data_IF_984654123324
#
_entry.id   IF_984654123324
#
_cell.length_a   1.000
_cell.length_b   1.000
_cell.length_c   1.000
_cell.angle_alpha   90.00
_cell.angle_beta   90.00
_cell.angle_gamma   90.00
#
_symmetry.space_group_name_H-M   'P 1'
#
loop_
_entity.id
_entity.type
_entity.pdbx_description
1 polymer ?
#
# COMPACT_ATOMS: atom_id res chain seq x y z
N UNK A 1 54.80 8.68 10.87
CA UNK A 1 54.13 7.66 9.77
C UNK A 1 53.17 6.54 10.68
N UNK A 2 52.16 6.27 10.32
CA UNK A 2 50.95 6.16 11.30
C UNK A 2 50.74 4.76 11.63
N UNK A 3 51.43 3.89 12.63
CA UNK A 3 51.42 2.42 13.10
C UNK A 3 50.26 1.58 13.14
N UNK A 4 49.34 2.12 12.42
CA UNK A 4 48.13 1.12 12.15
C UNK A 4 48.57 -0.09 11.87
N UNK A 5 47.82 -1.69 12.51
CA UNK A 5 47.86 -2.39 12.21
C UNK A 5 46.36 -2.88 10.88
N UNK A 6 47.25 -3.33 9.54
CA UNK A 6 46.12 -3.62 8.34
C UNK A 6 44.69 -4.82 8.66
N UNK A 7 44.27 -4.15 8.07
CA UNK A 7 42.94 -5.19 8.58
C UNK A 7 42.55 -5.55 6.83
N UNK A 8 42.82 -7.36 6.78
CA UNK A 8 42.50 -7.74 5.37
C UNK A 8 40.66 -7.92 5.25
N UNK A 9 40.27 -7.05 4.30
CA UNK A 9 38.51 -7.71 4.22
C UNK A 9 38.40 -8.23 2.82
N UNK A 10 37.41 -9.03 2.90
CA UNK A 10 36.99 -9.52 1.45
C UNK A 10 35.66 -9.10 1.04
N UNK A 11 35.79 -8.91 0.23
CA UNK A 11 34.79 -8.45 -1.35
C UNK A 11 34.30 -9.38 -2.01
N UNK A 12 33.14 -9.55 -2.20
CA UNK A 12 32.72 -10.51 -3.61
C UNK A 12 32.91 -9.45 -4.94
N UNK A 13 33.01 -10.00 -5.94
CA UNK A 13 33.85 -9.36 -7.34
C UNK A 13 33.01 -8.19 -7.91
N UNK A 14 31.45 -8.63 -7.24
CA UNK A 14 30.46 -7.71 -7.52
C UNK A 14 30.20 -6.02 -6.71
N UNK A 15 30.63 -6.52 -5.34
CA UNK A 15 30.62 -5.78 -4.16
C UNK A 15 31.93 -4.70 -4.20
N UNK A 16 33.13 -5.44 -4.77
CA UNK A 16 34.42 -4.89 -5.07
C UNK A 16 34.05 -3.63 -5.93
N UNK A 17 33.38 -4.06 -7.12
CA UNK A 17 33.65 -3.45 -8.80
C UNK A 17 32.39 -1.77 -8.01
N UNK A 18 31.56 -2.26 -6.97
CA UNK A 18 30.39 -1.07 -6.88
C UNK A 18 31.12 -0.54 -5.73
N UNK A 19 32.20 -0.29 -4.78
CA UNK A 19 33.10 0.11 -4.26
C UNK A 19 34.36 0.99 -5.26
N UNK A 20 34.77 0.29 -6.10
CA UNK A 20 35.47 0.90 -6.69
C UNK A 20 34.66 2.28 -7.81
N UNK A 21 33.99 1.88 -8.55
CA UNK A 21 32.65 3.04 -8.59
C UNK A 21 32.54 4.17 -8.04
N UNK A 22 31.98 3.62 -6.66
CA UNK A 22 31.65 4.52 -6.19
C UNK A 22 32.88 5.72 -5.56
N UNK A 23 33.92 4.60 -5.49
CA UNK A 23 35.20 5.67 -4.98
C UNK A 23 35.95 6.71 -6.24
N UNK A 24 35.84 5.94 -7.12
CA UNK A 24 35.70 7.11 -8.39
C UNK A 24 35.00 8.25 -8.40
N UNK A 25 33.44 8.13 -8.21
CA UNK A 25 32.52 8.90 -8.44
C UNK A 25 32.58 10.00 -7.40
N UNK A 26 33.23 9.81 -6.13
CA UNK A 26 32.98 10.50 -4.96
C UNK A 26 34.48 11.26 -5.24
N UNK A 27 35.82 10.97 -6.09
CA UNK A 27 36.75 11.46 -6.32
C UNK A 27 37.96 10.83 -5.62
N UNK A 28 38.16 10.00 -5.22
CA UNK A 28 39.03 9.16 -4.41
C UNK A 28 39.70 8.30 -4.93
N UNK A 29 41.61 9.08 -5.07
CA UNK A 29 42.54 8.22 -5.47
C UNK A 29 42.68 7.05 -5.01
N UNK A 30 42.38 6.33 -4.36
CA UNK A 30 42.51 5.02 -3.70
C UNK A 30 41.35 4.66 -2.33
N UNK A 31 40.99 3.32 -2.96
CA UNK A 31 39.86 2.80 -2.38
C UNK A 31 39.81 2.47 -1.23
N UNK A 32 40.93 2.12 -0.45
CA UNK A 32 41.73 2.18 1.23
C UNK A 32 41.50 3.09 2.09
N UNK A 33 41.76 4.54 1.35
CA UNK A 33 40.90 5.78 1.71
C UNK A 33 39.62 5.89 1.68
N UNK A 34 39.29 6.03 0.57
CA UNK A 34 37.57 5.60 0.60
C UNK A 34 36.77 4.81 1.47
N UNK A 35 37.25 3.88 1.96
CA UNK A 35 36.88 2.70 2.31
C UNK A 35 36.66 3.32 4.07
N UNK A 36 37.73 3.49 4.62
CA UNK A 36 37.89 4.18 5.55
C UNK A 36 36.86 5.21 6.31
N UNK A 37 37.17 6.33 5.56
CA UNK A 37 36.70 7.69 5.00
C UNK A 37 34.87 7.29 5.27
N UNK A 38 34.32 6.29 4.88
CA UNK A 38 33.18 5.58 4.56
C UNK A 38 32.82 4.92 6.02
N UNK A 39 33.65 3.79 6.39
CA UNK A 39 33.24 3.19 7.93
C UNK A 39 33.66 4.20 8.85
N UNK A 40 34.12 5.06 9.08
CA UNK A 40 34.29 6.13 9.75
C UNK A 40 33.13 7.31 9.61
N UNK A 41 32.63 7.34 8.42
CA UNK A 41 31.58 8.36 8.60
C UNK A 41 30.22 8.15 9.20
N UNK A 42 29.93 8.82 10.50
CA UNK A 42 28.80 9.08 11.36
C UNK A 42 27.15 8.79 10.31
N UNK A 43 27.78 10.01 9.65
CA UNK A 43 26.85 10.70 8.39
C UNK A 43 25.82 9.01 7.57
N UNK A 44 26.90 8.58 6.97
CA UNK A 44 26.31 7.22 6.37
C UNK A 44 25.02 6.24 6.98
N UNK A 45 25.72 6.02 8.18
CA UNK A 45 24.56 5.61 9.19
C UNK A 45 23.26 6.23 9.43
N UNK A 46 23.42 7.29 9.31
CA UNK A 46 22.43 8.13 9.58
C UNK A 46 21.47 8.67 8.49
N UNK A 47 21.97 8.99 7.46
CA UNK A 47 21.26 9.31 6.09
C UNK A 47 20.36 7.74 5.70
N UNK A 48 21.53 6.40 5.95
CA UNK A 48 20.61 5.10 5.77
C UNK A 48 19.41 4.75 6.72
N UNK A 49 19.48 5.29 7.66
CA UNK A 49 18.85 4.94 8.46
C UNK A 49 17.23 5.90 8.59
N UNK A 50 17.50 7.02 8.50
CA UNK A 50 16.79 8.59 8.11
C UNK A 50 15.61 8.35 6.36
N UNK A 51 16.62 7.17 5.49
CA UNK A 51 15.62 7.04 4.31
C UNK A 51 15.45 6.11 4.27
N UNK A 52 15.66 4.74 5.27
CA UNK A 52 15.03 4.01 5.67
C UNK A 52 13.26 4.06 6.62
N UNK A 53 13.76 5.28 7.11
CA UNK A 53 12.56 5.34 8.00
C UNK A 53 11.52 6.43 7.26
N UNK A 54 11.87 7.32 6.47
CA UNK A 54 11.03 8.19 5.57
C UNK A 54 10.00 7.22 4.73
N UNK A 55 10.99 6.26 3.49
CA UNK A 55 10.46 5.07 2.81
C UNK A 55 9.75 4.22 3.70
N UNK A 56 9.85 4.05 5.35
CA UNK A 56 8.78 3.33 5.99
C UNK A 56 7.67 3.90 6.46
N UNK A 57 7.41 5.23 6.21
CA UNK A 57 6.57 5.85 6.63
C UNK A 57 5.71 6.08 5.26
N UNK A 58 6.31 6.88 4.15
CA UNK A 58 5.49 6.99 3.22
C UNK A 58 4.84 5.52 2.68
N UNK A 59 5.44 4.34 3.21
CA UNK A 59 4.80 2.78 2.50
C UNK A 59 3.48 2.74 3.32
N UNK A 60 3.29 3.36 4.59
CA UNK A 60 2.14 3.37 5.40
C UNK A 60 1.29 4.14 5.33
N UNK A 61 1.63 5.70 4.71
CA UNK A 61 0.75 6.24 3.95
C UNK A 61 -0.24 5.91 3.05
N UNK A 62 0.58 5.00 2.18
CA UNK A 62 0.19 4.44 1.04
C UNK A 62 -0.69 3.60 1.17
N UNK A 63 -0.45 2.65 2.05
CA UNK A 63 -1.01 1.55 2.51
C UNK A 63 -2.55 2.09 2.94
N UNK A 64 -2.61 3.19 4.19
CA UNK A 64 -3.53 4.06 4.40
C UNK A 64 -4.67 4.24 3.22
N UNK A 65 -4.11 4.92 2.39
CA UNK A 65 -4.97 5.42 1.36
C UNK A 65 -5.33 4.23 0.78
N UNK A 66 -4.66 3.05 0.48
CA UNK A 66 -5.35 2.03 -0.32
C UNK A 66 -6.30 1.16 0.48
N UNK A 67 -6.02 1.33 1.93
CA UNK A 67 -7.48 0.98 2.49
C UNK A 67 -8.39 1.64 2.00
N UNK A 68 -8.42 3.04 2.42
CA UNK A 68 -9.27 4.14 1.90
C UNK A 68 -10.18 3.84 0.65
N UNK A 69 -9.31 3.80 -0.05
CA UNK A 69 -9.85 3.87 -1.66
C UNK A 69 -10.76 2.18 -1.58
N UNK A 70 -10.41 1.19 -1.18
CA UNK A 70 -10.86 0.10 -1.18
C UNK A 70 -12.24 0.12 -0.44
N UNK A 71 -12.34 0.79 0.67
CA UNK A 71 -13.90 1.19 1.49
C UNK A 71 -14.56 2.04 0.41
N UNK A 72 -14.00 3.03 -0.06
CA UNK A 72 -14.70 3.59 -1.02
C UNK A 72 -15.32 2.88 -2.72
N UNK A 73 -14.50 1.88 -3.17
CA UNK A 73 -14.94 1.58 -4.30
C UNK A 73 -16.08 -0.19 -3.45
N UNK A 74 -16.12 -0.03 -2.57
CA UNK A 74 -16.66 -1.43 -1.95
C UNK A 74 -18.08 -0.93 -1.85
N UNK A 75 -18.19 0.68 -1.77
CA UNK A 75 -19.41 1.50 -1.24
C UNK A 75 -19.91 1.68 -2.29
N UNK A 76 -19.14 1.84 -3.37
CA UNK A 76 -19.59 2.26 -4.67
C UNK A 76 -20.01 1.35 -5.91
N UNK A 77 -19.91 -0.30 -5.27
CA UNK A 77 -20.32 -1.14 -6.07
C UNK A 77 -21.47 -1.60 -5.38
N UNK A 78 -21.82 -1.47 -4.23
CA UNK A 78 -22.84 -2.11 -3.28
C UNK A 78 -23.75 -0.59 -3.99
N UNK A 79 -23.93 0.60 -4.37
CA UNK A 79 -24.92 1.63 -4.96
C UNK A 79 -24.91 1.19 -6.30
N UNK A 80 -23.78 0.63 -7.24
CA UNK A 80 -24.46 0.16 -8.25
C UNK A 80 -25.57 -1.60 -8.34
N UNK A 81 -24.94 -2.29 -7.69
CA UNK A 81 -25.67 -3.34 -7.57
C UNK A 81 -27.05 -2.99 -6.95
N UNK A 82 -27.85 -1.95 -5.85
CA UNK A 82 -28.52 -1.29 -5.40
C UNK A 82 -29.60 -1.03 -6.87
N UNK A 83 -28.56 0.04 -7.36
CA UNK A 83 -29.21 0.80 -8.73
C UNK A 83 -29.65 -0.37 -10.03
N UNK A 84 -28.62 -1.52 -10.30
CA UNK A 84 -28.92 -2.60 -11.07
C UNK A 84 -30.11 -3.40 -10.77
N UNK A 85 -30.42 -3.61 -9.52
CA UNK A 85 -31.61 -4.36 -8.67
C UNK A 85 -32.86 -3.56 -9.36
N UNK A 86 -32.83 -2.54 -9.09
CA UNK A 86 -34.14 -0.89 -8.95
C UNK A 86 -34.18 -1.17 -10.82
N UNK A 87 -33.43 -0.97 -11.49
CA UNK A 87 -33.50 -1.18 -13.03
C UNK A 87 -34.73 -2.23 -13.29
N UNK A 88 -34.02 -4.05 -13.04
CA UNK A 88 -33.96 -5.20 -13.31
C UNK A 88 -36.01 -5.20 -12.85
N UNK A 89 -36.25 -4.71 -11.78
CA UNK A 89 -37.51 -4.37 -11.36
C UNK A 89 -38.52 -3.53 -11.67
N UNK A 90 -37.67 -2.83 -12.66
CA UNK A 90 -38.84 -1.90 -13.01
C UNK A 90 -39.43 -0.76 -12.33
N UNK A 91 -38.30 -0.44 -10.85
CA UNK A 91 -39.09 0.08 -9.73
C UNK A 91 -40.09 1.58 -10.18
N UNK A 92 -40.60 1.52 -9.26
CA UNK A 92 -41.57 2.94 -8.98
C UNK A 92 -41.39 3.74 -8.31
N UNK A 93 -41.44 4.73 -8.46
CA UNK A 93 -40.46 6.06 -7.24
C UNK A 93 -40.70 5.94 -5.73
N UNK A 94 -41.38 5.67 -6.05
CA UNK A 94 -41.82 4.26 -3.99
C UNK A 94 -40.62 3.50 -3.86
N UNK A 95 -40.44 2.45 -4.21
CA UNK A 95 -39.20 1.81 -4.40
C UNK A 95 -38.00 2.13 -4.20
N UNK A 96 -37.63 3.57 -5.06
CA UNK A 96 -36.75 4.28 -4.87
C UNK A 96 -35.84 4.71 -3.38
N UNK A 97 -37.43 5.09 -2.89
CA UNK A 97 -37.26 6.06 -1.48
C UNK A 97 -36.77 4.85 -0.56
N UNK A 98 -37.64 3.45 -0.73
CA UNK A 98 -37.08 3.19 0.53
C UNK A 98 -35.89 2.36 0.86
N UNK A 99 -35.17 2.33 -0.63
CA UNK A 99 -33.65 1.80 -0.96
C UNK A 99 -32.84 2.93 -0.22
N UNK A 100 -33.54 4.17 -0.67
CA UNK A 100 -32.49 5.38 -0.08
C UNK A 100 -32.42 5.72 1.46
N UNK A 101 -33.80 5.35 2.21
CA UNK A 101 -33.40 5.01 3.80
C UNK A 101 -32.79 3.75 4.20
N UNK A 102 -32.43 2.68 3.50
CA UNK A 102 -31.91 1.41 3.65
C UNK A 102 -30.52 1.47 3.52
N UNK A 103 -30.50 2.68 2.76
CA UNK A 103 -28.59 3.29 2.56
C UNK A 103 -28.52 4.34 3.80
N UNK A 104 -28.96 4.99 3.97
CA UNK A 104 -29.04 6.05 5.28
C UNK A 104 -28.81 5.16 6.54
N UNK A 105 -29.63 4.09 6.30
CA UNK A 105 -29.28 3.21 7.97
C UNK A 105 -28.36 2.56 7.88
N UNK A 106 -27.65 2.39 6.49
CA UNK A 106 -26.01 1.55 6.75
C UNK A 106 -25.11 2.03 6.65
N UNK A 107 -25.46 3.95 6.31
CA UNK A 107 -24.45 4.56 6.48
C UNK A 107 -24.20 4.95 7.76
N UNK A 108 -25.49 4.81 8.40
CA UNK A 108 -25.06 5.59 9.93
C UNK A 108 -25.39 4.70 10.87
N UNK A 109 -25.06 2.59 10.55
CA UNK A 109 -24.90 1.66 11.57
C UNK A 109 -23.95 1.25 10.87
N UNK A 110 -23.29 0.70 11.76
CA UNK A 110 -21.93 -0.49 11.38
C UNK A 110 -22.08 -1.63 10.82
N UNK A 111 -23.57 -1.93 10.12
CA UNK A 111 -24.30 -3.43 9.17
C UNK A 111 -23.18 -3.10 7.93
N UNK A 112 -22.87 -3.72 7.27
CA UNK A 112 -22.56 -4.11 6.07
C UNK A 112 -23.49 -4.49 5.22
N UNK A 113 -23.43 -2.98 4.24
CA UNK A 113 -24.49 -3.53 2.52
C UNK A 113 -24.91 -4.19 2.26
N UNK A 114 -23.81 -5.40 2.45
CA UNK A 114 -24.32 -7.27 1.78
C UNK A 114 -24.90 -7.21 2.79
N UNK A 115 -25.38 -7.31 4.36
CA UNK A 115 -26.17 -7.93 5.04
C UNK A 115 -27.49 -6.98 5.05
N UNK A 116 -27.76 -5.98 4.30
CA UNK A 116 -28.77 -5.42 4.40
C UNK A 116 -29.47 -5.76 2.86
N UNK A 117 -28.61 -5.68 1.94
CA UNK A 117 -29.19 -6.17 1.22
C UNK A 117 -29.31 -7.94 0.86
N UNK A 118 -29.20 -9.01 2.19
CA UNK A 118 -29.45 -10.27 2.01
C UNK A 118 -30.60 -10.50 2.68
N UNK A 119 -31.00 -9.21 3.60
CA UNK A 119 -32.00 -9.27 4.88
C UNK A 119 -33.35 -8.64 3.41
N UNK A 120 -32.98 -7.71 2.69
CA UNK A 120 -34.05 -7.16 1.80
C UNK A 120 -34.53 -8.25 0.38
N UNK A 121 -33.20 -8.46 -0.01
CA UNK A 121 -33.33 -9.59 -1.17
C UNK A 121 -32.35 -10.50 -1.01
N UNK A 122 -32.74 -12.03 -0.49
CA UNK A 122 -31.86 -12.90 0.23
C UNK A 122 -31.24 -13.80 -2.05
N UNK A 123 -32.15 -13.66 -2.94
CA UNK A 123 -32.41 -13.94 -4.19
C UNK A 123 -30.99 -13.13 -4.94
N UNK A 124 -30.86 -11.95 -4.38
CA UNK A 124 -29.73 -10.47 -4.98
C UNK A 124 -28.34 -10.89 -4.52
N UNK A 125 -28.39 -11.56 -2.88
CA UNK A 125 -27.21 -11.84 -1.99
C UNK A 125 -27.02 -12.57 -3.09
N UNK A 126 -27.22 -13.93 -3.38
CA UNK A 126 -26.79 -15.04 -4.32
C UNK A 126 -26.21 -14.73 -5.25
N UNK A 127 -26.83 -13.53 -6.13
CA UNK A 127 -26.20 -13.17 -7.33
C UNK A 127 -25.21 -12.57 -7.12
N UNK A 128 -24.55 -11.83 -5.97
CA UNK A 128 -23.64 -10.64 -5.73
C UNK A 128 -22.62 -11.91 -5.50
N UNK A 129 -22.63 -12.89 -4.86
CA UNK A 129 -21.72 -13.39 -4.35
C UNK A 129 -21.46 -14.67 -5.43
N UNK A 130 -21.72 -14.88 -6.04
CA UNK A 130 -21.44 -15.69 -7.62
C UNK A 130 -20.78 -14.80 -8.43
N UNK A 131 -21.24 -13.57 -8.54
CA UNK A 131 -20.40 -12.55 -9.46
C UNK A 131 -18.74 -12.20 -8.56
N UNK A 132 -19.09 -12.30 -7.50
CA UNK A 132 -17.61 -12.01 -6.46
C UNK A 132 -16.53 -13.49 -6.62
N UNK A 133 -17.72 -14.16 -6.57
CA UNK A 133 -16.43 -15.46 -6.33
C UNK A 133 -15.82 -16.12 -8.12
N UNK A 134 -16.46 -15.75 -9.18
CA UNK A 134 -16.10 -15.75 -10.26
C UNK A 134 -14.83 -14.84 -11.16
N UNK A 135 -13.96 -14.29 -9.69
CA UNK A 135 -13.25 -13.29 -10.12
C UNK A 135 -12.11 -13.53 -9.81
#
# INVERSE_FOLDING_TARGET
MSTGKSIPVWFSEEDRRRVEEAAAIAGYKHLSKYIRDKAMSRDSQREAARDSMETWAERQELVGRLAEIERSQKSAHTLLAALLFLMRKKATSGDFNDLVLACETAVSGAGMPTELLAASSPEFASLVTRFTEDS
#
